data_IF_069621183162
#
_entry.id   IF_069621183162
#
_cell.length_a   1.000
_cell.length_b   1.000
_cell.length_c   1.000
_cell.angle_alpha   90.00
_cell.angle_beta   90.00
_cell.angle_gamma   90.00
#
_symmetry.space_group_name_H-M   'P 1'
#
loop_
_entity.id
_entity.type
_entity.pdbx_description
1 polymer ?
#
# COMPACT_ATOMS: atom_id res chain seq x y z
N UNK A 1 24.42 5.30 -5.37
CA UNK A 1 24.50 3.83 -4.82
C UNK A 1 24.24 2.58 -5.70
N UNK A 2 25.06 1.43 -5.96
CA UNK A 2 23.99 0.63 -6.42
C UNK A 2 24.04 -0.19 -5.37
N UNK A 3 22.27 -1.06 -5.78
CA UNK A 3 21.81 -2.00 -4.22
C UNK A 3 22.64 -3.13 -4.43
N UNK A 4 22.83 -3.81 -3.18
CA UNK A 4 23.55 -5.19 -3.51
C UNK A 4 22.56 -6.33 -3.73
N UNK A 5 22.89 -6.78 -5.16
CA UNK A 5 22.20 -7.76 -5.63
C UNK A 5 22.81 -9.35 -5.26
N UNK A 6 23.74 -9.59 -4.30
CA UNK A 6 24.08 -10.92 -3.95
C UNK A 6 23.08 -12.12 -3.91
N UNK A 7 22.14 -11.49 -3.59
CA UNK A 7 20.95 -12.54 -2.91
C UNK A 7 19.47 -12.42 -3.63
N UNK A 8 19.50 -11.33 -4.45
CA UNK A 8 18.59 -11.59 -5.46
C UNK A 8 17.88 -13.03 -5.61
N UNK A 9 16.49 -13.07 -5.77
CA UNK A 9 15.88 -14.23 -6.09
C UNK A 9 15.25 -13.51 -7.28
N UNK A 10 15.08 -14.57 -8.38
CA UNK A 10 14.19 -14.44 -9.80
C UNK A 10 12.84 -15.13 -9.40
N UNK A 11 12.08 -14.13 -9.56
CA UNK A 11 10.64 -14.63 -9.58
C UNK A 11 10.02 -14.74 -10.85
N UNK A 12 9.72 -16.14 -12.21
CA UNK A 12 9.17 -16.57 -12.95
C UNK A 12 8.11 -16.39 -12.98
N UNK A 13 7.24 -15.61 -13.86
CA UNK A 13 5.44 -16.13 -13.82
C UNK A 13 4.95 -15.57 -14.66
N UNK A 14 4.21 -16.08 -15.19
CA UNK A 14 3.03 -16.32 -16.08
C UNK A 14 1.69 -15.46 -15.39
N UNK A 15 1.28 -14.41 -15.85
CA UNK A 15 -0.20 -14.08 -14.95
C UNK A 15 -1.43 -14.62 -15.32
N UNK A 16 -0.86 -15.63 -16.55
CA UNK A 16 -2.12 -15.95 -17.32
C UNK A 16 -2.33 -17.35 -17.01
N UNK A 17 -1.00 -18.25 -16.02
CA UNK A 17 -1.03 -19.61 -15.47
C UNK A 17 -1.79 -19.45 -13.93
N UNK A 18 -1.87 -18.14 -13.62
CA UNK A 18 -2.37 -18.08 -12.05
C UNK A 18 -3.45 -19.15 -11.86
N UNK A 19 -3.01 -20.03 -10.75
CA UNK A 19 -4.19 -21.07 -10.07
C UNK A 19 -5.62 -20.37 -9.71
N UNK A 20 -6.81 -21.05 -10.53
CA UNK A 20 -7.79 -20.61 -9.78
C UNK A 20 -8.47 -21.06 -8.65
N UNK A 21 -9.65 -20.79 -8.38
CA UNK A 21 -10.22 -21.36 -6.82
C UNK A 21 -9.36 -22.30 -5.54
N UNK A 22 -8.43 -21.77 -5.90
CA UNK A 22 -7.54 -22.74 -4.76
C UNK A 22 -8.43 -22.54 -3.64
N UNK A 23 -8.30 -23.02 -2.60
CA UNK A 23 -9.31 -23.63 -1.50
C UNK A 23 -8.22 -22.74 -0.18
N UNK A 24 -9.09 -21.86 0.32
CA UNK A 24 -8.43 -21.05 1.36
C UNK A 24 -8.05 -21.76 2.78
N UNK A 25 -8.32 -22.93 2.92
CA UNK A 25 -7.56 -23.95 4.02
C UNK A 25 -6.17 -23.90 3.72
N UNK A 26 -5.85 -24.15 2.10
CA UNK A 26 -4.72 -24.44 1.50
C UNK A 26 -3.94 -23.36 2.07
N UNK A 27 -3.74 -21.84 1.75
CA UNK A 27 -3.10 -21.26 2.12
C UNK A 27 -3.10 -20.52 3.24
N UNK A 28 -4.03 -20.43 4.10
CA UNK A 28 -4.52 -19.54 5.45
C UNK A 28 -4.99 -20.80 6.22
N UNK A 29 -4.52 -20.62 7.68
CA UNK A 29 -4.84 -21.47 8.84
C UNK A 29 -6.09 -20.85 9.52
N UNK A 30 -6.58 -19.77 9.49
CA UNK A 30 -7.71 -18.81 9.73
C UNK A 30 -7.93 -17.75 8.81
N UNK A 31 -9.18 -17.02 8.82
CA UNK A 31 -9.65 -15.91 8.29
C UNK A 31 -10.13 -15.23 10.02
N UNK A 32 -9.93 -13.71 10.20
CA UNK A 32 -10.56 -12.82 11.23
C UNK A 32 -10.99 -11.73 10.51
N UNK A 33 -12.53 -11.53 10.71
CA UNK A 33 -13.00 -10.53 10.53
C UNK A 33 -13.17 -9.35 11.68
N UNK A 34 -12.86 -8.34 10.82
CA UNK A 34 -13.17 -7.29 12.02
C UNK A 34 -13.97 -6.08 11.75
N UNK A 35 -14.87 -6.54 11.75
CA UNK A 35 -16.36 -5.34 11.64
C UNK A 35 -15.46 -4.28 12.06
N UNK A 36 -15.73 -3.10 11.41
CA UNK A 36 -14.76 -1.16 11.72
C UNK A 36 -16.97 -0.86 12.30
N UNK A 37 -16.76 -0.49 13.17
CA UNK A 37 -17.81 0.29 13.74
C UNK A 37 -18.40 1.00 13.06
N UNK A 38 -19.60 1.23 12.84
CA UNK A 38 -20.38 2.29 12.21
C UNK A 38 -21.49 2.85 13.17
N UNK A 39 -20.93 4.14 13.62
CA UNK A 39 -22.02 5.23 13.69
C UNK A 39 -21.65 6.42 13.46
N UNK A 40 -22.64 7.60 13.75
CA UNK A 40 -22.72 9.07 12.99
C UNK A 40 -21.17 9.23 12.42
N UNK A 41 -20.32 9.35 13.39
CA UNK A 41 -18.53 9.92 13.73
C UNK A 41 -17.86 8.96 12.46
N UNK A 42 -17.97 7.57 12.46
CA UNK A 42 -17.15 6.51 11.86
C UNK A 42 -17.82 6.23 10.75
N UNK A 43 -18.64 7.07 9.49
CA UNK A 43 -19.28 6.17 8.82
C UNK A 43 -18.33 6.75 7.59
N UNK A 44 -17.31 5.73 6.46
CA UNK A 44 -16.95 6.24 5.67
C UNK A 44 -16.93 5.04 4.51
N UNK A 45 -16.70 5.01 3.07
CA UNK A 45 -17.00 4.29 2.40
C UNK A 45 -15.43 3.48 1.51
N UNK A 46 -14.59 4.20 1.42
CA UNK A 46 -13.10 3.94 0.75
C UNK A 46 -12.20 4.12 1.66
N UNK A 47 -11.34 3.01 1.19
CA UNK A 47 -9.84 2.81 2.22
C UNK A 47 -8.66 3.05 1.18
N UNK A 48 -8.48 4.49 1.00
CA UNK A 48 -7.62 4.81 -0.17
C UNK A 48 -5.77 4.50 0.42
N UNK A 49 -5.85 4.47 1.56
CA UNK A 49 -4.74 4.49 2.47
C UNK A 49 -5.36 3.79 3.79
N UNK A 50 -4.18 2.61 4.28
CA UNK A 50 -4.21 2.28 5.42
C UNK A 50 -2.72 1.69 6.24
N UNK A 51 -2.61 2.38 7.23
CA UNK A 51 -1.68 1.26 8.45
C UNK A 51 -2.32 0.74 9.44
N UNK A 52 -0.92 0.36 9.58
CA UNK A 52 -1.17 -0.61 10.83
C UNK A 52 -0.54 -0.53 11.99
N UNK A 53 -0.60 -0.33 13.00
CA UNK A 53 -0.15 -0.24 14.54
C UNK A 53 -0.02 -0.73 15.56
N UNK A 54 0.13 -1.01 16.47
CA UNK A 54 0.11 -2.23 17.40
C UNK A 54 -1.61 -1.61 18.59
N UNK A 55 -1.42 -0.39 18.54
CA UNK A 55 -2.36 0.19 19.08
C UNK A 55 -3.97 0.39 17.82
N UNK A 56 -3.89 0.37 16.96
CA UNK A 56 -5.17 0.66 15.96
C UNK A 56 -4.65 0.79 14.70
N UNK A 57 -5.46 0.31 13.88
CA UNK A 57 -5.86 0.97 12.13
C UNK A 57 -6.17 2.78 11.75
N UNK A 58 -5.25 2.54 11.11
CA UNK A 58 -5.25 4.40 10.76
C UNK A 58 -5.72 4.28 8.95
N UNK A 59 -6.86 4.82 8.54
CA UNK A 59 -7.72 4.70 7.44
C UNK A 59 -7.98 6.17 6.97
N UNK A 60 -7.32 6.24 5.66
CA UNK A 60 -7.94 7.75 4.72
C UNK A 60 -9.07 7.12 3.92
N UNK A 61 -9.61 7.53 4.19
CA UNK A 61 -11.31 8.24 3.10
C UNK A 61 -10.56 9.62 2.39
N UNK A 62 -10.29 9.37 0.68
CA UNK A 62 -10.26 10.76 0.24
C UNK A 62 -10.97 11.62 0.09
N UNK A 63 -12.43 10.94 -0.38
CA UNK A 63 -13.42 11.14 -0.70
C UNK A 63 -14.01 11.80 0.65
N UNK A 64 -14.01 11.72 1.75
CA UNK A 64 -14.32 12.33 2.91
C UNK A 64 -13.17 13.01 3.32
N UNK A 65 -12.32 13.77 2.71
CA UNK A 65 -11.13 13.93 3.30
C UNK A 65 -10.67 13.87 4.67
N UNK A 66 -10.90 12.76 5.26
CA UNK A 66 -10.98 12.25 6.99
C UNK A 66 -9.78 10.98 7.14
N UNK A 67 -8.82 11.26 8.34
CA UNK A 67 -8.39 9.77 8.88
C UNK A 67 -9.06 8.97 9.49
N UNK A 68 -9.44 8.05 9.71
CA UNK A 68 -9.85 7.35 10.66
C UNK A 68 -9.31 6.58 11.38
N UNK A 69 -9.50 6.55 12.73
CA UNK A 69 -8.59 5.28 13.53
C UNK A 69 -9.43 5.01 14.45
N UNK A 70 -9.57 3.34 14.32
CA UNK A 70 -10.14 2.12 15.40
C UNK A 70 -9.30 1.51 15.75
N UNK A 71 -9.64 1.03 16.50
CA UNK A 71 -8.84 -0.07 17.61
C UNK A 71 -8.76 -1.61 17.02
N UNK A 72 -7.83 -2.41 17.62
CA UNK A 72 -8.04 -3.56 16.99
C UNK A 72 -8.80 -4.61 16.73
N UNK A 73 -9.52 -3.74 17.65
CA UNK A 73 -11.42 -4.73 17.81
C UNK A 73 -12.48 -4.47 16.72
N UNK A 74 -11.91 -3.10 16.02
CA UNK A 74 -12.55 -2.39 15.23
C UNK A 74 -13.24 -1.70 15.95
N UNK A 75 -13.68 -0.94 17.08
CA UNK A 75 -14.55 -0.02 17.60
C UNK A 75 -13.65 1.26 17.26
N UNK A 76 -14.33 2.40 16.90
CA UNK A 76 -14.18 3.64 16.48
C UNK A 76 -13.24 4.33 17.65
N UNK A 77 -12.12 4.74 17.72
CA UNK A 77 -11.41 5.47 18.33
C UNK A 77 -11.28 6.98 18.10
N UNK A 78 -11.04 7.50 17.13
CA UNK A 78 -10.59 8.80 16.53
C UNK A 78 -11.00 9.14 15.34
N UNK A 79 -10.62 10.71 14.75
CA UNK A 79 -10.58 11.10 13.78
C UNK A 79 -9.54 11.83 13.68
N UNK A 80 -9.55 12.19 12.05
CA UNK A 80 -8.71 13.83 12.05
C UNK A 80 -9.42 14.06 10.78
N UNK A 81 -10.05 15.13 10.98
CA UNK A 81 -11.35 15.93 9.88
C UNK A 81 -10.84 17.31 9.91
N UNK A 82 -11.20 18.17 8.61
CA UNK A 82 -10.84 19.85 8.88
C UNK A 82 -12.21 19.93 9.74
N UNK A 83 -11.61 20.67 10.48
CA UNK A 83 -12.78 22.03 11.08
C UNK A 83 -12.93 22.69 10.38
N UNK A 84 -14.02 23.21 10.18
CA UNK A 84 -14.30 24.76 9.32
C UNK A 84 -14.19 26.17 10.20
N UNK A 85 -13.52 25.95 11.61
CA UNK A 85 -12.93 26.67 12.16
C UNK A 85 -11.88 27.68 11.93
N UNK A 86 -11.46 28.78 11.63
CA UNK A 86 -10.27 29.46 11.21
C UNK A 86 -9.80 29.41 12.56
N UNK A 87 -8.65 28.08 12.62
CA UNK A 87 -8.24 27.94 13.85
C UNK A 87 -6.85 27.41 13.24
N UNK A 88 -5.62 27.35 14.06
CA UNK A 88 -4.31 26.41 13.88
C UNK A 88 -4.40 25.38 13.51
N UNK A 89 -4.02 24.28 12.38
CA UNK A 89 -4.38 23.29 11.90
C UNK A 89 -5.55 23.30 11.11
N UNK A 90 -5.89 24.09 10.63
CA UNK A 90 -6.97 24.04 9.78
C UNK A 90 -6.43 23.76 8.02
N UNK A 91 -6.51 22.28 7.45
CA UNK A 91 -6.03 22.09 6.01
C UNK A 91 -7.40 22.09 5.03
N UNK A 92 -6.72 22.13 3.58
CA UNK A 92 -8.00 22.31 2.53
C UNK A 92 -8.19 20.52 2.39
N UNK A 93 -6.76 20.18 1.82
CA UNK A 93 -6.49 18.33 1.72
C UNK A 93 -5.68 17.88 2.54
N UNK A 94 -5.98 16.39 2.46
CA UNK A 94 -5.04 15.23 3.25
C UNK A 94 -4.73 14.77 1.87
N UNK A 95 -3.18 15.14 2.13
CA UNK A 95 -2.87 14.18 0.87
C UNK A 95 -2.41 12.99 1.64
N UNK A 96 -1.94 11.81 1.00
CA UNK A 96 -1.07 10.61 1.51
C UNK A 96 -0.39 11.11 3.04
N UNK A 97 -0.73 10.04 3.83
CA UNK A 97 -0.45 10.17 5.58
C UNK A 97 0.85 9.31 5.64
N UNK A 98 1.63 9.60 7.05
CA UNK A 98 2.41 8.99 7.03
C UNK A 98 2.59 8.74 8.65
N UNK A 99 2.78 7.46 9.70
CA UNK A 99 2.25 7.19 10.69
C UNK A 99 4.07 7.07 11.47
N UNK A 100 4.20 7.97 12.59
CA UNK A 100 5.16 7.31 13.56
C UNK A 100 4.62 7.29 14.43
N UNK A 101 4.61 5.55 14.89
CA UNK A 101 3.95 5.02 15.82
C UNK A 101 5.19 5.31 17.06
N UNK A 102 6.35 5.53 16.77
CA UNK A 102 6.58 5.71 18.26
C UNK A 102 6.29 7.03 19.20
N UNK A 103 5.96 7.85 18.06
CA UNK A 103 5.74 8.82 18.71
C UNK A 103 4.31 9.29 19.24
N UNK A 104 3.33 8.49 18.40
CA UNK A 104 1.81 8.13 18.33
C UNK A 104 1.21 9.74 17.11
N UNK A 105 2.20 9.59 16.40
CA UNK A 105 2.08 11.20 15.20
C UNK A 105 1.68 10.34 13.99
N UNK A 106 0.90 10.93 13.14
CA UNK A 106 -0.02 11.52 11.97
C UNK A 106 0.60 12.64 11.66
N UNK A 107 1.34 12.28 10.17
CA UNK A 107 1.70 13.38 9.48
C UNK A 107 0.97 13.25 7.89
N UNK A 108 0.61 14.48 7.23
CA UNK A 108 0.02 14.61 5.81
C UNK A 108 0.70 15.73 5.57
N UNK A 109 0.45 16.21 4.14
CA UNK A 109 1.28 16.87 3.32
C UNK A 109 -0.47 17.77 3.08
N UNK A 110 -0.66 18.94 3.22
CA UNK A 110 -1.58 19.93 2.47
C UNK A 110 -1.37 19.94 1.16
N UNK A 111 -1.82 19.62 -0.35
CA UNK A 111 -1.28 19.94 -1.36
C UNK A 111 -1.80 20.99 -1.77
N UNK A 112 -2.47 21.80 -1.14
CA UNK A 112 -3.39 22.95 -1.50
C UNK A 112 -2.15 24.33 -0.80
N UNK A 113 -1.81 23.62 0.23
CA UNK A 113 -1.20 24.98 1.42
C UNK A 113 0.45 24.76 1.35
N UNK A 114 0.91 23.38 0.77
CA UNK A 114 2.29 23.13 0.83
C UNK A 114 2.40 22.34 2.49
N UNK A 115 1.99 22.89 3.71
CA UNK A 115 2.37 23.10 4.45
C UNK A 115 1.98 21.19 4.75
N UNK A 116 2.86 20.68 6.39
CA UNK A 116 2.95 19.67 6.83
C UNK A 116 2.50 19.50 8.27
N UNK A 117 1.16 19.17 8.17
CA UNK A 117 0.51 18.91 9.34
C UNK A 117 0.51 17.43 9.70
N UNK A 118 0.62 17.26 11.59
CA UNK A 118 1.11 16.61 13.06
C UNK A 118 -0.19 16.61 13.88
N UNK A 119 -1.08 15.34 13.45
CA UNK A 119 -1.62 15.14 14.68
C UNK A 119 -1.78 13.85 15.59
N UNK A 120 -1.85 13.86 16.69
CA UNK A 120 -1.59 12.69 17.68
C UNK A 120 -2.27 11.64 17.22
N UNK A 121 -2.57 10.74 18.20
CA UNK A 121 -3.47 9.46 17.64
C UNK A 121 -4.76 9.88 18.05
N UNK A 122 -4.81 10.67 19.27
CA UNK A 122 -6.25 11.00 19.52
C UNK A 122 -6.66 12.39 19.05
N UNK A 123 -6.48 12.65 17.64
CA UNK A 123 -6.87 13.72 16.46
C UNK A 123 -6.73 14.84 16.81
N UNK A 124 -5.81 15.21 17.92
CA UNK A 124 -5.25 16.85 18.47
C UNK A 124 -4.33 16.98 17.50
N UNK A 125 -4.29 18.33 17.15
CA UNK A 125 -3.44 18.99 16.30
C UNK A 125 -2.70 19.29 16.78
N UNK A 126 -1.34 18.93 16.40
CA UNK A 126 0.74 19.20 17.49
C UNK A 126 1.03 20.61 16.90
N UNK A 127 1.46 20.20 15.42
CA UNK A 127 1.65 21.22 14.72
C UNK A 127 1.86 21.32 13.63
N UNK A 128 2.60 22.38 12.50
CA UNK A 128 2.32 22.17 11.20
C UNK A 128 4.04 22.64 10.53
N UNK A 129 4.48 22.63 10.01
CA UNK A 129 5.51 22.80 9.46
C UNK A 129 5.70 23.67 8.27
N UNK A 130 6.29 24.44 8.13
CA UNK A 130 5.82 25.64 6.66
C UNK A 130 6.60 25.00 5.53
N UNK A 131 5.71 25.34 4.12
CA UNK A 131 6.29 25.13 3.31
C UNK A 131 7.77 25.66 3.38
N UNK A 132 8.29 24.86 2.25
CA UNK A 132 10.00 25.14 2.55
C UNK A 132 10.24 26.14 1.65
N UNK A 133 10.94 26.86 2.09
CA UNK A 133 11.83 28.13 1.62
C UNK A 133 12.84 28.01 1.08
N UNK A 134 13.81 26.69 1.30
CA UNK A 134 15.14 26.65 1.22
C UNK A 134 14.71 25.01 -0.02
N UNK A 135 16.10 24.81 -0.80
CA UNK A 135 15.98 23.18 -1.80
C UNK A 135 16.49 22.28 -0.93
N UNK A 136 16.90 22.07 0.65
CA UNK A 136 17.24 21.24 1.06
C UNK A 136 15.92 20.67 1.74
N UNK A 137 15.15 21.21 1.99
CA UNK A 137 13.88 20.82 3.17
C UNK A 137 12.68 20.26 1.99
N UNK A 138 12.82 19.42 0.89
CA UNK A 138 11.99 18.49 -0.04
C UNK A 138 11.10 17.46 0.43
N UNK A 139 11.60 17.32 1.73
CA UNK A 139 10.91 16.21 2.75
C UNK A 139 9.32 16.64 2.90
N UNK A 140 9.19 18.10 3.24
CA UNK A 140 8.18 19.00 3.27
C UNK A 140 7.21 18.80 1.58
N UNK A 141 7.87 18.41 0.65
CA UNK A 141 7.05 18.38 -0.62
C UNK A 141 6.58 17.52 -1.29
N UNK A 142 6.76 16.26 0.00
CA UNK A 142 6.40 15.04 -0.63
C UNK A 142 4.94 14.79 0.09
N UNK A 143 4.49 13.99 -1.29
CA UNK A 143 2.55 13.86 -1.18
C UNK A 143 2.52 12.65 -0.02
N UNK A 144 3.27 11.83 0.34
CA UNK A 144 3.13 10.65 1.90
C UNK A 144 3.17 9.41 0.71
N UNK A 145 3.04 9.51 -0.33
CA UNK A 145 3.28 7.97 -0.85
C UNK A 145 5.25 7.84 -1.61
N UNK A 146 5.81 9.29 -1.43
CA UNK A 146 6.83 8.94 -1.53
C UNK A 146 7.86 9.11 -0.31
N UNK A 147 6.97 9.33 1.15
CA UNK A 147 8.12 9.40 2.19
C UNK A 147 7.34 8.38 3.00
N UNK A 148 8.51 7.46 3.45
CA UNK A 148 8.36 6.12 4.86
C UNK A 148 9.31 7.21 6.37
N UNK A 149 8.27 7.27 6.86
CA UNK A 149 9.45 7.68 8.08
C UNK A 149 9.04 6.41 9.20
N UNK A 150 10.51 5.55 8.99
CA UNK A 150 10.82 4.46 10.03
C UNK A 150 11.06 4.89 11.37
N UNK A 151 12.06 5.97 11.37
CA UNK A 151 12.08 6.28 12.95
C UNK A 151 12.26 7.83 12.84
N UNK A 152 12.19 8.46 13.86
CA UNK A 152 13.02 9.81 14.29
C UNK A 152 14.13 10.02 13.51
N UNK A 153 14.97 9.14 13.50
CA UNK A 153 16.10 8.75 13.08
C UNK A 153 16.94 8.35 11.86
N UNK A 154 15.25 8.34 10.74
CA UNK A 154 15.83 7.92 9.79
C UNK A 154 14.09 8.22 8.95
N UNK A 155 14.34 8.87 7.63
CA UNK A 155 13.99 9.38 6.43
C UNK A 155 13.94 8.67 5.51
N UNK A 156 13.00 7.86 4.46
CA UNK A 156 13.26 7.06 3.72
C UNK A 156 11.98 8.18 2.13
N UNK A 157 12.93 8.39 1.20
CA UNK A 157 12.41 9.47 0.22
C UNK A 157 12.52 9.09 -1.03
N UNK A 158 11.22 9.37 -1.74
CA UNK A 158 11.63 9.02 -3.26
C UNK A 158 11.61 10.05 -4.09
N UNK A 159 12.89 10.56 -4.59
CA UNK A 159 12.87 11.57 -5.57
C UNK A 159 11.36 12.02 -6.92
N UNK A 160 11.09 13.39 -6.51
CA UNK A 160 9.89 12.91 -7.92
C UNK A 160 10.62 14.28 -8.85
N UNK A 161 10.06 14.49 -10.14
CA UNK A 161 10.72 15.53 -10.96
C UNK A 161 10.46 16.95 -10.57
N UNK A 162 9.71 17.33 -9.62
CA UNK A 162 9.86 18.81 -8.72
C UNK A 162 10.56 19.09 -8.20
N UNK A 163 11.12 17.77 -7.50
CA UNK A 163 12.49 17.95 -6.66
C UNK A 163 13.83 18.13 -7.13
N UNK A 164 13.49 17.32 -8.68
CA UNK A 164 14.72 16.92 -9.16
C UNK A 164 14.81 18.63 -9.99
N UNK A 165 14.00 19.42 -10.55
CA UNK A 165 14.23 20.98 -11.07
C UNK A 165 14.71 21.80 -10.38
N UNK A 166 14.05 21.67 -8.76
CA UNK A 166 14.76 22.90 -7.86
C UNK A 166 15.87 22.04 -7.34
N UNK A 167 16.34 20.91 -7.40
CA UNK A 167 17.94 20.65 -6.70
C UNK A 167 18.85 20.06 -7.52
N UNK A 168 19.00 20.18 -8.93
CA UNK A 168 19.66 19.44 -9.71
C UNK A 168 20.84 18.57 -9.10
N UNK A 169 21.58 19.43 -7.93
CA UNK A 169 23.05 18.84 -7.21
C UNK A 169 22.80 17.78 -6.74
N UNK A 170 21.12 18.15 -6.23
CA UNK A 170 21.42 17.06 -4.79
C UNK A 170 21.01 15.66 -5.06
N UNK A 171 19.75 16.02 -6.08
CA UNK A 171 18.49 14.69 -6.71
C UNK A 171 19.41 14.04 -7.86
N UNK A 172 20.55 13.46 -7.41
CA UNK A 172 21.44 12.38 -8.42
C UNK A 172 20.53 10.88 -8.48
N UNK A 173 19.71 10.35 -7.26
CA UNK A 173 18.70 9.31 -7.06
C UNK A 173 18.11 9.18 -7.03
N UNK A 174 17.14 8.24 -7.54
CA UNK A 174 15.12 7.68 -6.91
C UNK A 174 15.49 8.09 -5.86
N UNK A 175 15.99 7.35 -4.95
CA UNK A 175 15.80 7.06 -3.70
C UNK A 175 16.29 7.15 -2.51
N UNK A 176 16.42 8.61 -1.73
CA UNK A 176 16.93 9.01 -0.47
C UNK A 176 16.85 8.55 0.98
N UNK A 177 17.99 8.20 1.36
CA UNK A 177 17.72 7.68 2.86
C UNK A 177 18.05 8.86 3.67
N UNK A 178 18.06 9.38 4.24
CA UNK A 178 17.89 10.99 5.16
C UNK A 178 18.05 10.41 6.76
N UNK A 179 18.83 11.40 7.74
CA UNK A 179 18.90 11.19 8.97
C UNK A 179 17.87 12.17 9.34
N UNK A 180 17.80 11.96 11.12
CA UNK A 180 16.95 13.19 11.50
C UNK A 180 16.84 14.33 11.29
N UNK A 181 18.56 15.14 10.98
CA UNK A 181 18.70 16.44 10.42
C UNK A 181 18.07 16.38 9.08
N UNK A 182 17.72 15.22 8.10
CA UNK A 182 16.83 15.58 6.82
C UNK A 182 18.66 15.81 5.77
N UNK A 183 19.60 14.98 6.21
CA UNK A 183 20.39 15.11 5.60
C UNK A 183 20.97 13.79 5.04
N UNK A 184 20.76 14.12 3.78
CA UNK A 184 20.98 12.90 2.79
C UNK A 184 22.16 11.42 3.35
N UNK A 185 22.33 10.85 3.29
CA UNK A 185 23.31 9.48 4.11
C UNK A 185 23.96 8.45 2.89
N UNK A 186 22.23 8.02 2.12
CA UNK A 186 22.50 7.69 1.07
C UNK A 186 21.45 7.89 -0.28
N UNK A 187 22.41 7.71 -1.46
CA UNK A 187 21.09 7.90 -2.25
C UNK A 187 21.36 6.43 -3.88
N UNK A 188 20.66 5.96 -4.05
CA UNK A 188 20.58 4.63 -4.49
C UNK A 188 19.28 5.01 -5.90
N UNK A 189 19.41 4.17 -6.88
CA UNK A 189 18.97 4.14 -7.93
C UNK A 189 19.02 5.79 -8.53
N UNK A 190 20.80 5.84 -9.55
CA UNK A 190 21.13 6.77 -9.73
C UNK A 190 19.50 7.27 -10.49
N UNK A 191 19.54 8.93 -10.86
CA UNK A 191 18.58 9.59 -12.00
C UNK A 191 18.88 9.74 -13.08
N UNK A 192 18.76 8.84 -14.20
CA UNK A 192 19.15 9.21 -15.80
C UNK A 192 18.29 10.67 -16.21
N UNK A 193 18.97 11.35 -16.16
CA UNK A 193 17.82 12.33 -16.68
C UNK A 193 17.29 12.73 -17.81
N UNK A 194 18.20 12.19 -19.08
CA UNK A 194 17.33 11.79 -20.00
C UNK A 194 15.34 10.70 -19.96
N UNK A 195 15.29 10.48 -18.50
CA UNK A 195 14.22 9.41 -17.76
C UNK A 195 13.70 10.18 -17.54
N UNK A 196 13.97 11.09 -16.61
CA UNK A 196 13.32 12.29 -15.78
C UNK A 196 11.93 13.12 -16.17
N UNK A 197 12.03 13.19 -17.40
CA UNK A 197 10.98 13.96 -18.10
C UNK A 197 9.52 13.14 -18.43
N UNK A 198 9.70 11.88 -17.67
CA UNK A 198 8.74 11.55 -17.79
C UNK A 198 7.46 11.34 -17.19
N UNK A 199 7.04 11.48 -17.77
CA UNK A 199 5.34 12.12 -17.12
C UNK A 199 5.13 10.79 -15.91
N UNK A 200 5.18 10.49 -14.43
CA UNK A 200 4.81 9.96 -14.52
C UNK A 200 3.30 9.29 -13.83
N UNK A 201 2.39 9.73 -15.37
CA UNK A 201 1.27 9.76 -15.46
C UNK A 201 0.78 8.69 -15.27
N UNK A 202 1.22 7.25 -15.03
CA UNK A 202 0.76 6.07 -13.96
C UNK A 202 2.09 5.65 -13.04
N UNK A 203 2.57 6.48 -12.68
CA UNK A 203 3.49 6.65 -11.40
C UNK A 203 2.91 6.69 -10.18
N UNK A 204 1.43 6.90 -10.10
CA UNK A 204 1.11 7.28 -8.66
C UNK A 204 1.00 6.29 -7.64
N UNK A 205 1.95 5.11 -7.51
CA UNK A 205 1.22 3.96 -6.54
C UNK A 205 2.38 4.02 -5.52
N UNK A 206 2.08 3.71 -4.46
CA UNK A 206 2.79 3.94 -3.31
C UNK A 206 3.66 3.32 -3.15
N UNK A 207 5.19 4.07 -3.43
CA UNK A 207 6.78 3.58 -3.12
C UNK A 207 7.18 2.30 -2.01
N UNK A 208 6.33 2.60 -1.01
CA UNK A 208 6.96 1.66 0.10
C UNK A 208 6.29 1.33 0.99
N UNK A 209 6.44 0.25 1.12
CA UNK A 209 5.88 -1.03 2.16
C UNK A 209 6.22 -1.70 2.96
N UNK A 210 5.37 -1.25 4.70
CA UNK A 210 6.08 -1.56 5.84
C UNK A 210 6.17 -3.70 5.52
N UNK A 211 7.38 -4.09 6.23
CA UNK A 211 7.33 -5.17 6.21
C UNK A 211 7.65 -5.81 7.67
N UNK A 212 7.03 -5.07 8.55
CA UNK A 212 7.28 -5.21 9.76
C UNK A 212 8.62 -5.54 10.36
N UNK A 213 9.77 -6.42 9.79
CA UNK A 213 10.74 -7.19 10.58
C UNK A 213 11.85 -5.45 10.73
N UNK A 214 11.42 -4.30 10.77
CA UNK A 214 12.35 -3.25 10.59
C UNK A 214 13.02 -3.21 9.16
N UNK A 215 12.15 -3.83 7.93
CA UNK A 215 12.84 -3.40 6.79
C UNK A 215 11.32 -2.54 6.13
N UNK A 216 11.92 -2.19 4.64
CA UNK A 216 10.73 -1.44 4.21
C UNK A 216 11.49 -1.80 2.62
N UNK A 217 10.36 -2.86 2.38
CA UNK A 217 10.16 -2.77 0.78
C UNK A 217 9.72 -2.11 -0.55
N UNK A 218 10.56 -1.84 -1.57
CA UNK A 218 9.79 -0.87 -2.21
C UNK A 218 10.04 -1.16 -3.72
N UNK A 219 9.15 -0.22 -4.71
CA UNK A 219 9.33 -0.55 -6.00
C UNK A 219 9.00 0.83 -6.67
N UNK A 220 9.74 0.96 -7.95
CA UNK A 220 10.03 1.62 -8.80
C UNK A 220 8.92 1.16 -9.81
N UNK A 221 8.39 1.88 -10.74
CA UNK A 221 7.18 2.08 -12.25
C UNK A 221 8.55 2.03 -13.26
N UNK A 222 8.28 0.92 -14.52
CA UNK A 222 9.16 0.58 -15.35
C UNK A 222 9.54 -0.16 -14.76
N UNK A 223 9.84 -0.61 -13.80
CA UNK A 223 11.51 -1.74 -13.15
C UNK A 223 10.51 -2.78 -12.73
N UNK A 224 11.04 -3.89 -12.60
CA UNK A 224 10.59 -5.26 -12.26
C UNK A 224 11.50 -5.79 -11.15
N UNK A 225 11.90 -4.94 -10.69
CA UNK A 225 12.89 -5.61 -8.79
C UNK A 225 12.04 -4.92 -7.68
N UNK A 226 11.91 -5.86 -7.24
CA UNK A 226 11.56 -5.13 -5.27
C UNK A 226 13.22 -5.19 -4.78
N UNK A 227 13.14 -3.91 -4.18
CA UNK A 227 14.01 -3.19 -3.52
C UNK A 227 13.64 -3.50 -1.99
N UNK A 228 14.62 -4.06 -1.11
CA UNK A 228 14.41 -4.04 0.29
C UNK A 228 15.32 -2.85 1.12
N UNK A 229 14.89 -1.99 2.58
CA UNK A 229 15.85 -1.04 2.96
C UNK A 229 15.81 -1.55 4.61
N UNK A 230 16.98 -1.99 4.58
CA UNK A 230 17.46 -2.16 6.28
C UNK A 230 17.45 -1.46 7.11
N UNK A 231 17.37 -1.74 8.67
CA UNK A 231 17.50 -0.69 9.85
C UNK A 231 17.85 0.25 9.49
N UNK A 232 19.77 0.23 8.81
CA UNK A 232 20.71 0.76 8.93
C UNK A 232 20.67 1.82 7.51
N UNK A 233 19.41 1.16 6.65
CA UNK A 233 19.44 2.26 5.50
C UNK A 233 20.19 1.64 4.68
N UNK A 234 20.87 0.56 4.67
CA UNK A 234 21.28 -0.54 3.43
C UNK A 234 20.38 -0.98 2.37
N UNK A 235 20.14 -0.18 1.08
CA UNK A 235 19.46 -1.04 -0.14
C UNK A 235 20.00 -2.55 -0.55
N UNK A 236 19.10 -3.30 -1.12
CA UNK A 236 19.84 -4.83 -1.53
C UNK A 236 18.40 -4.85 -2.36
N UNK A 237 18.57 -5.28 -3.60
CA UNK A 237 17.39 -5.90 -4.99
C UNK A 237 16.93 -7.21 -4.35
N UNK A 238 15.89 -7.53 -3.86
CA UNK A 238 15.99 -8.53 -3.09
C UNK A 238 14.87 -9.62 -3.93
N UNK A 239 13.95 -9.25 -4.87
CA UNK A 239 13.56 -9.40 -5.80
C UNK A 239 14.03 -8.93 -7.35
N UNK A 240 13.17 -9.97 -8.13
CA UNK A 240 13.44 -9.36 -10.27
C UNK A 240 12.13 -10.55 -10.57
N UNK A 241 11.34 -10.01 -10.75
CA UNK A 241 10.30 -10.51 -11.96
C UNK A 241 10.60 -10.82 -13.25
N UNK A 242 10.15 -11.38 -13.93
CA UNK A 242 10.49 -12.01 -15.45
C UNK A 242 9.32 -12.16 -15.44
N UNK A 243 8.77 -11.76 -16.29
CA UNK A 243 7.66 -12.01 -17.35
C UNK A 243 7.59 -12.31 -18.55
N UNK A 244 6.61 -13.16 -19.31
CA UNK A 244 6.65 -13.18 -20.70
C UNK A 244 6.53 -12.08 -21.61
N UNK A 245 6.95 -11.72 -22.46
CA UNK A 245 7.61 -10.83 -23.45
C UNK A 245 6.34 -10.14 -23.82
N UNK A 246 4.83 -10.39 -24.09
CA UNK A 246 3.99 -10.03 -23.92
C UNK A 246 3.41 -8.95 -22.73
N UNK A 247 4.00 -9.42 -21.74
CA UNK A 247 3.35 -8.57 -20.47
C UNK A 247 4.42 -7.90 -19.85
N UNK A 248 5.85 -7.65 -20.64
CA UNK A 248 6.61 -7.20 -20.48
C UNK A 248 6.97 -5.67 -21.30
N UNK A 249 7.93 -4.86 -20.69
CA UNK A 249 8.16 -3.69 -21.75
C UNK A 249 9.39 -3.96 -22.16
N UNK A 250 9.64 -3.70 -23.41
CA UNK A 250 10.86 -3.39 -23.83
C UNK A 250 12.07 -3.17 -23.13
N UNK A 251 13.29 -3.69 -23.08
CA UNK A 251 14.11 -3.48 -22.43
C UNK A 251 14.85 -2.44 -22.47
N UNK A 252 14.53 -1.65 -23.22
CA UNK A 252 14.69 0.01 -23.86
C UNK A 252 13.95 0.92 -23.22
N UNK A 253 12.71 0.64 -23.34
CA UNK A 253 11.62 1.66 -23.12
C UNK A 253 11.97 2.66 -22.25
N UNK A 254 12.79 2.63 -21.41
CA UNK A 254 13.03 3.98 -20.49
C UNK A 254 14.07 4.98 -21.32
N UNK A 255 14.68 4.55 -22.24
CA UNK A 255 15.92 5.01 -22.75
C UNK A 255 15.98 5.04 -23.90
N UNK A 256 15.08 4.35 -25.12
CA UNK A 256 14.66 4.64 -26.37
C UNK A 256 13.83 5.88 -26.73
N UNK A 257 14.53 6.69 -27.38
CA UNK A 257 13.50 7.85 -27.94
C UNK A 257 12.59 8.22 -28.23
N UNK A 258 11.90 6.50 -29.04
CA UNK A 258 11.01 6.41 -29.90
C UNK A 258 9.97 6.02 -29.03
N UNK A 259 10.34 5.59 -27.25
CA UNK A 259 8.94 5.52 -26.90
C UNK A 259 8.98 7.11 -25.79
N UNK A 260 10.03 8.04 -25.66
CA UNK A 260 9.88 8.92 -24.63
C UNK A 260 9.03 9.94 -24.70
N UNK A 261 8.58 10.10 -26.25
CA UNK A 261 7.26 10.86 -26.76
C UNK A 261 6.23 10.57 -26.53
N UNK A 262 6.10 8.65 -26.86
CA UNK A 262 4.80 7.83 -26.93
C UNK A 262 4.59 7.11 -25.71
N UNK A 263 5.21 7.25 -24.43
CA UNK A 263 5.01 5.90 -23.75
C UNK A 263 3.43 5.29 -23.28
N UNK A 264 2.80 6.96 -23.04
CA UNK A 264 1.05 6.37 -23.28
C UNK A 264 0.46 5.85 -23.83
N UNK A 265 0.96 6.05 -25.27
CA UNK A 265 0.23 5.49 -26.39
C UNK A 265 0.79 3.92 -26.91
N UNK A 266 1.93 4.03 -26.25
CA UNK A 266 2.45 2.61 -26.29
C UNK A 266 1.57 1.66 -25.12
N UNK A 267 1.47 2.05 -24.14
CA UNK A 267 0.82 1.06 -23.18
C UNK A 267 -0.80 1.17 -23.32
N UNK A 268 -1.15 1.87 -24.07
CA UNK A 268 -2.82 1.78 -24.28
C UNK A 268 -3.05 0.80 -25.46
N UNK A 269 -2.04 0.84 -26.30
CA UNK A 269 -1.48 -0.35 -27.92
C UNK A 269 -1.25 -1.73 -27.12
N UNK A 270 0.14 -1.89 -25.68
CA UNK A 270 0.26 -2.65 -25.54
C UNK A 270 -0.49 -3.10 -24.13
N UNK A 271 -1.77 -3.39 -23.75
CA UNK A 271 -2.61 -3.01 -23.08
C UNK A 271 -1.92 -4.28 -21.85
N UNK A 272 -1.72 -5.91 -22.02
CA UNK A 272 -0.87 -6.71 -20.92
C UNK A 272 0.39 -5.82 -20.72
N UNK A 273 0.78 -5.38 -21.31
CA UNK A 273 2.75 -4.69 -20.75
C UNK A 273 2.62 -4.16 -19.01
N UNK A 274 3.13 -4.88 -18.27
CA UNK A 274 2.80 -4.71 -16.90
C UNK A 274 4.08 -3.18 -16.65
N UNK A 275 3.55 -2.02 -16.09
CA UNK A 275 4.24 -1.06 -16.03
C UNK A 275 4.65 -1.22 -14.71
N UNK A 276 4.30 -1.23 -13.68
CA UNK A 276 4.53 -1.61 -12.31
C UNK A 276 4.21 -2.73 -11.68
N UNK A 277 4.65 -2.79 -10.48
CA UNK A 277 4.76 -3.81 -9.40
C UNK A 277 4.33 -3.41 -8.30
N UNK A 278 3.14 -3.62 -7.50
CA UNK A 278 2.83 -2.70 -6.60
C UNK A 278 2.08 -3.79 -5.82
N UNK A 279 1.32 -3.01 -4.28
CA UNK A 279 1.22 -3.58 -3.21
C UNK A 279 1.74 -4.80 -2.75
N UNK A 280 3.32 -4.89 -2.56
CA UNK A 280 4.03 -6.17 -2.72
C UNK A 280 4.19 -5.76 -0.41
N UNK A 281 3.11 -7.21 -0.50
CA UNK A 281 3.86 -7.81 1.11
C UNK A 281 4.57 -9.05 0.77
N UNK A 282 5.54 -9.04 1.94
CA UNK A 282 5.89 -10.62 2.17
C UNK A 282 5.67 -10.82 3.37
N UNK A 283 5.13 -12.17 3.37
CA UNK A 283 4.82 -13.48 4.43
C UNK A 283 6.56 -14.65 4.26
N UNK A 284 5.96 -15.14 5.42
CA UNK A 284 7.12 -16.03 4.98
C UNK A 284 7.48 -16.89 4.41
N UNK A 285 6.50 -17.37 3.68
CA UNK A 285 6.30 -18.47 2.50
C UNK A 285 6.07 -17.66 1.17
N UNK A 286 4.87 -16.89 1.47
CA UNK A 286 4.00 -16.43 0.31
C UNK A 286 4.40 -14.93 0.21
N UNK A 287 4.28 -14.47 -0.92
CA UNK A 287 4.57 -12.67 -1.19
C UNK A 287 2.60 -12.66 -2.21
N UNK A 288 2.60 -11.49 -1.61
CA UNK A 288 1.71 -10.76 -2.62
C UNK A 288 1.90 -9.34 -3.01
N UNK A 289 1.12 -9.48 -4.54
CA UNK A 289 1.60 -8.38 -5.61
C UNK A 289 0.57 -7.70 -6.30
N UNK A 290 0.56 -6.85 -6.82
CA UNK A 290 -0.17 -6.27 -8.02
C UNK A 290 0.39 -5.70 -9.11
N UNK A 291 -0.07 -6.57 -10.43
CA UNK A 291 0.82 -6.25 -11.67
C UNK A 291 0.06 -5.20 -12.48
N UNK A 292 0.53 -4.28 -12.49
CA UNK A 292 -0.24 -3.12 -13.17
C UNK A 292 0.10 -2.96 -14.41
N UNK A 293 -0.94 -2.51 -14.96
CA UNK A 293 -0.85 -3.06 -16.74
C UNK A 293 -2.15 -1.45 -17.09
N UNK A 294 -2.57 -1.56 -18.06
CA UNK A 294 -3.85 -0.71 -18.83
C UNK A 294 -5.26 -1.52 -19.05
N UNK A 295 -5.19 -3.25 -18.39
CA UNK A 295 -6.61 -3.28 -18.77
C UNK A 295 -6.88 -3.27 -16.99
N UNK A 296 -5.77 -3.45 -16.10
CA UNK A 296 -6.38 -3.41 -14.26
C UNK A 296 -7.42 -4.26 -14.20
N UNK A 297 -7.21 -6.00 -15.10
CA UNK A 297 -7.74 -7.07 -14.77
C UNK A 297 -7.01 -7.98 -13.84
N UNK A 298 -7.74 -8.40 -12.66
CA UNK A 298 -6.99 -9.98 -12.27
C UNK A 298 -5.91 -10.10 -11.74
N UNK A 299 -4.87 -8.80 -11.94
CA UNK A 299 -3.83 -8.75 -11.60
C UNK A 299 -3.32 -8.87 -9.68
N UNK A 300 -4.22 -9.29 -9.03
CA UNK A 300 -3.71 -9.15 -7.44
C UNK A 300 -3.37 -10.64 -7.76
N UNK A 301 -2.48 -11.05 -7.25
CA UNK A 301 -1.37 -12.39 -7.26
C UNK A 301 -1.03 -12.67 -6.03
N UNK A 302 -0.54 -14.08 -5.71
CA UNK A 302 0.07 -14.39 -3.97
C UNK A 302 0.65 -15.39 -4.94
N UNK A 303 2.24 -15.51 -4.27
CA UNK A 303 2.92 -16.73 -5.11
C UNK A 303 3.96 -17.26 -4.10
N UNK A 304 4.13 -18.73 -4.17
CA UNK A 304 4.40 -19.36 -3.10
C UNK A 304 6.11 -19.69 -3.39
N UNK A 305 6.73 -18.81 -2.33
CA UNK A 305 8.66 -18.71 -2.51
C UNK A 305 8.74 -20.16 -2.56
N UNK A 306 8.53 -21.20 -2.30
CA UNK A 306 8.54 -22.47 -2.05
C UNK A 306 8.36 -23.61 -2.92
N UNK A 307 6.96 -23.58 -3.61
CA UNK A 307 6.28 -24.21 -4.70
C UNK A 307 6.31 -23.66 -6.14
N UNK A 308 6.76 -22.49 -6.08
CA UNK A 308 6.85 -21.58 -7.05
C UNK A 308 5.00 -21.38 -8.12
N UNK A 309 4.12 -21.70 -7.16
CA UNK A 309 2.88 -22.08 -7.69
C UNK A 309 2.41 -19.99 -7.69
N UNK A 310 1.37 -19.70 -8.56
CA UNK A 310 1.23 -18.70 -9.07
C UNK A 310 -0.57 -18.71 -8.28
N UNK A 311 -1.05 -17.85 -7.69
CA UNK A 311 -2.57 -17.78 -7.28
C UNK A 311 -3.01 -16.80 -7.49
N UNK A 312 -4.35 -16.49 -8.59
CA UNK A 312 -5.13 -15.22 -7.93
C UNK A 312 -5.85 -15.10 -6.87
N UNK A 313 -5.10 -14.00 -6.19
CA UNK A 313 -5.72 -13.74 -4.69
C UNK A 313 -7.22 -13.36 -4.81
N UNK A 314 -8.12 -12.86 -5.61
CA UNK A 314 -9.48 -12.46 -6.00
C UNK A 314 -10.42 -13.96 -6.21
N UNK A 315 -9.56 -14.94 -6.44
CA UNK A 315 -10.41 -16.63 -7.00
C UNK A 315 -10.31 -17.20 -6.27
N UNK A 316 -9.64 -17.07 -5.22
CA UNK A 316 -9.46 -17.88 -3.59
C UNK A 316 -10.77 -18.20 -3.13
N UNK A 317 -11.06 -19.42 -3.25
CA UNK A 317 -12.70 -20.56 -2.85
C UNK A 317 -12.45 -20.11 -1.39
N UNK A 318 -13.81 -19.39 -0.87
CA UNK A 318 -13.96 -19.47 0.42
C UNK A 318 -14.58 -20.92 0.66
N UNK A 319 -13.93 -21.67 2.02
CA UNK A 319 -14.11 -22.47 2.32
C UNK A 319 -14.50 -22.54 4.34
N UNK A 320 -13.96 -23.77 4.93
CA UNK A 320 -14.44 -23.38 6.42
C UNK A 320 -13.15 -22.77 7.06
N UNK A 321 -11.75 -22.67 6.53
CA UNK A 321 -11.22 -21.60 7.20
C UNK A 321 -11.67 -20.24 7.13
N UNK A 322 -12.63 -20.12 6.39
CA UNK A 322 -13.08 -18.57 6.53
C UNK A 322 -14.44 -18.05 6.49
N UNK A 323 -15.42 -19.24 7.01
CA UNK A 323 -16.45 -19.39 7.54
C UNK A 323 -17.61 -19.37 6.04
N UNK A 324 -16.74 -19.90 4.75
CA UNK A 324 -17.05 -20.04 3.43
C UNK A 324 -17.69 -18.16 3.04
N UNK A 325 -17.08 -17.30 3.52
CA UNK A 325 -17.30 -15.97 3.35
C UNK A 325 -16.06 -15.98 3.03
N UNK A 326 -15.88 -14.53 1.54
CA UNK A 326 -15.23 -13.92 0.80
C UNK A 326 -14.53 -13.82 1.84
N UNK A 327 -12.71 -13.13 1.29
CA UNK A 327 -11.84 -12.86 2.45
C UNK A 327 -10.81 -11.42 1.78
N UNK A 328 -11.06 -11.55 0.60
CA UNK A 328 -10.15 -10.50 -0.36
C UNK A 328 -11.01 -9.69 -1.21
N UNK A 329 -11.36 -8.62 -1.96
CA UNK A 329 -12.30 -7.93 -2.55
C UNK A 329 -11.32 -7.12 -3.71
N UNK A 330 -10.44 -6.38 -3.42
CA UNK A 330 -9.73 -5.57 -4.42
C UNK A 330 -8.18 -5.56 -4.06
N UNK A 331 -7.74 -5.49 -3.07
CA UNK A 331 -6.04 -5.36 -2.65
C UNK A 331 -5.81 -6.06 -0.94
N UNK A 332 -4.50 -6.75 -0.77
CA UNK A 332 -3.79 -6.25 0.59
C UNK A 332 -3.28 -5.24 0.54
N UNK A 333 -4.10 -4.48 2.02
CA UNK A 333 -3.63 -3.19 2.70
C UNK A 333 -2.58 -2.98 3.27
N UNK A 334 -1.96 -4.00 3.90
CA UNK A 334 -0.61 -4.42 5.21
C UNK A 334 -0.33 -5.85 4.75
N UNK A 335 1.05 -6.12 5.85
CA UNK A 335 1.42 -7.33 5.91
C UNK A 335 1.48 -7.14 7.30
N UNK A 336 1.59 -7.57 8.61
CA UNK A 336 1.77 -7.86 10.04
C UNK A 336 2.50 -8.83 10.39
N UNK A 337 3.56 -8.46 11.40
CA UNK A 337 4.57 -10.09 11.11
C UNK A 337 5.57 -10.62 10.49
N UNK A 338 4.86 -10.78 9.22
CA UNK A 338 5.11 -11.91 8.37
C UNK A 338 4.27 -12.93 8.72
N UNK A 339 2.98 -13.02 9.37
CA UNK A 339 2.22 -14.06 9.89
C UNK A 339 0.68 -13.67 9.17
N UNK A 340 0.32 -12.42 8.98
CA UNK A 340 -1.10 -12.30 8.32
C UNK A 340 -1.08 -11.17 7.23
N UNK A 341 -1.89 -11.13 6.39
CA UNK A 341 -2.15 -10.37 5.58
C UNK A 341 -3.47 -9.54 5.74
N UNK A 342 -3.92 -8.24 5.33
CA UNK A 342 -4.61 -7.77 5.77
C UNK A 342 -5.27 -7.23 4.08
N UNK A 343 -6.98 -7.04 4.55
CA UNK A 343 -7.62 -7.32 3.15
C UNK A 343 -8.99 -6.52 3.85
N UNK A 344 -9.97 -5.40 3.11
CA UNK A 344 -11.01 -5.35 3.49
C UNK A 344 -12.53 -5.81 2.69
N UNK A 345 -13.07 -5.96 2.68
CA UNK A 345 -14.66 -6.21 2.28
C UNK A 345 -15.54 -5.30 2.63
N UNK A 346 -16.42 -4.79 1.21
CA UNK A 346 -17.78 -3.81 1.84
C UNK A 346 -18.57 -4.86 2.49
N UNK A 347 -19.72 -4.01 4.03
CA UNK A 347 -20.65 -4.44 3.56
C UNK A 347 -21.80 -5.08 3.14
N UNK A 348 -21.89 -4.76 2.03
CA UNK A 348 -22.42 -5.12 0.72
C UNK A 348 -22.27 -6.45 0.06
N UNK A 349 -20.78 -6.79 -0.04
CA UNK A 349 -19.92 -8.20 -0.36
C UNK A 349 -20.71 -9.19 0.32
N UNK A 350 -20.48 -8.87 2.23
CA UNK A 350 -20.48 -9.94 3.16
C UNK A 350 -21.97 -10.10 2.82
N UNK A 351 -22.81 -9.02 3.11
CA UNK A 351 -24.04 -9.32 3.11
C UNK A 351 -24.91 -10.17 1.83
N UNK A 352 -24.21 -10.25 0.49
CA UNK A 352 -24.49 -11.06 -0.59
C UNK A 352 -24.13 -12.20 -0.27
N UNK A 353 -22.76 -12.45 -0.04
CA UNK A 353 -22.79 -13.87 1.12
C UNK A 353 -23.12 -14.56 1.66
N UNK A 354 -23.80 -13.98 3.00
CA UNK A 354 -24.85 -14.11 3.72
C UNK A 354 -25.96 -14.53 2.61
N UNK A 355 -26.87 -14.33 2.13
CA UNK A 355 -27.86 -14.39 1.16
C UNK A 355 -27.61 -15.84 0.52
N UNK A 356 -26.24 -16.04 -0.34
CA UNK A 356 -25.71 -16.90 -1.14
C UNK A 356 -25.82 -18.30 0.02
N UNK A 357 -25.22 -18.38 1.16
CA UNK A 357 -25.54 -19.10 2.06
C UNK A 357 -26.26 -19.78 3.04
N UNK A 358 -27.65 -18.46 2.87
CA UNK A 358 -29.07 -18.28 3.53
C UNK A 358 -29.52 -20.29 3.54
N UNK A 359 -29.09 -21.12 2.36
CA UNK A 359 -29.65 -22.69 2.19
C UNK A 359 -29.30 -23.23 2.99
N UNK A 360 -27.82 -22.98 3.82
CA UNK A 360 -26.87 -23.85 5.08
C UNK A 360 -27.75 -23.22 6.30
N UNK A 361 -28.70 -23.74 7.04
CA UNK A 361 -28.92 -23.66 7.88
C UNK A 361 -28.31 -23.70 9.43
N UNK A 362 -27.39 -24.40 9.26
CA UNK A 362 -26.38 -24.53 10.33
C UNK A 362 -25.14 -23.93 10.14
N UNK A 363 -24.98 -23.02 8.87
CA UNK A 363 -23.63 -21.89 8.72
C UNK A 363 -23.70 -20.61 9.67
N UNK A 364 -24.91 -20.05 10.02
CA UNK A 364 -24.98 -18.89 11.22
C UNK A 364 -24.27 -19.33 12.34
N UNK A 365 -24.57 -20.79 12.79
CA UNK A 365 -23.98 -21.08 14.09
C UNK A 365 -23.07 -21.35 14.21
N UNK A 366 -21.93 -21.40 13.52
CA UNK A 366 -20.39 -21.15 13.14
C UNK A 366 -19.76 -20.10 13.28
N UNK A 367 -20.70 -19.01 12.72
CA UNK A 367 -20.28 -17.77 12.56
C UNK A 367 -19.86 -17.10 14.24
N UNK A 368 -18.59 -16.37 14.49
CA UNK A 368 -18.60 -15.90 15.71
C UNK A 368 -19.32 -14.71 16.16
N UNK A 369 -19.06 -14.62 17.58
CA UNK A 369 -20.31 -13.54 17.71
C UNK A 369 -20.34 -12.11 17.45
N UNK A 370 -19.30 -11.54 16.95
CA UNK A 370 -19.10 -10.52 16.35
C UNK A 370 -19.64 -10.05 14.94
N UNK A 371 -19.68 -11.35 14.54
CA UNK A 371 -19.99 -11.67 12.65
C UNK A 371 -21.24 -11.35 12.77
N UNK A 372 -21.67 -11.99 13.76
CA UNK A 372 -23.25 -12.24 13.95
C UNK A 372 -24.13 -10.84 15.02
N UNK A 373 -23.40 -10.28 15.38
CA UNK A 373 -24.02 -8.88 15.91
C UNK A 373 -23.20 -8.08 14.54
N UNK A 374 -23.01 -8.17 13.70
CA UNK A 374 -22.45 -7.34 12.13
C UNK A 374 -23.71 -8.05 11.61
N UNK A 375 -23.89 -9.05 10.96
CA UNK A 375 -24.88 -9.13 10.09
C UNK A 375 -26.56 -8.82 11.19
N UNK A 376 -26.57 -8.14 12.26
CA UNK A 376 -28.07 -7.88 12.67
C UNK A 376 -28.42 -5.94 11.86
N UNK A 377 -26.90 -5.35 11.39
CA UNK A 377 -27.21 -4.23 10.58
C UNK A 377 -27.79 -4.57 9.42
N UNK A 378 -26.61 -3.68 8.91
CA UNK A 378 -27.45 -3.20 7.30
C UNK A 378 -25.98 -3.47 6.22
N UNK A 379 -26.68 -3.33 4.88
CA UNK A 379 -25.31 -3.15 4.30
C UNK A 379 -24.67 -2.12 3.98
N UNK A 380 -25.19 -0.80 3.97
CA UNK A 380 -24.66 0.21 4.41
C UNK A 380 -23.80 0.59 5.55
N UNK A 381 -23.24 -0.18 6.26
CA UNK A 381 -22.30 -0.59 7.47
C UNK A 381 -20.92 -0.09 6.63
N UNK A 382 -20.00 0.21 7.63
CA UNK A 382 -18.62 0.24 7.29
C UNK A 382 -18.07 -0.92 7.20
N UNK A 383 -17.07 -0.80 6.32
CA UNK A 383 -15.72 -2.19 5.77
C UNK A 383 -15.73 -2.97 6.77
N UNK A 384 -15.51 -4.48 6.56
CA UNK A 384 -14.55 -5.17 7.13
C UNK A 384 -13.63 -5.42 7.36
N UNK A 385 -12.68 -5.64 8.16
CA UNK A 385 -10.85 -5.84 7.74
C UNK A 385 -11.32 -7.64 7.95
N UNK A 386 -10.40 -7.94 6.83
CA UNK A 386 -9.71 -9.34 6.99
C UNK A 386 -8.61 -9.71 7.15
N UNK A 387 -7.96 -10.45 8.32
CA UNK A 387 -6.81 -10.68 8.67
C UNK A 387 -7.02 -12.17 8.06
N UNK A 388 -6.12 -12.47 7.22
CA UNK A 388 -5.76 -13.87 6.59
C UNK A 388 -4.11 -14.39 7.30
N UNK A 389 -4.61 -15.14 8.42
CA UNK A 389 -3.12 -15.77 9.20
C UNK A 389 -2.88 -16.89 7.77
N UNK A 390 -1.49 -16.82 7.89
CA UNK A 390 -0.73 -17.64 6.78
C UNK A 390 -0.56 -18.81 7.44
N UNK A 391 -0.22 -19.85 6.71
CA UNK A 391 -0.13 -21.16 7.04
C UNK A 391 1.56 -21.25 7.28
N UNK A 392 1.90 -21.90 8.55
CA UNK A 392 3.08 -22.18 9.04
C UNK A 392 3.79 -23.15 8.01
#
# INVERSE_FOLDING_TARGET
>A
MIPDSLNRKEIRIDPSSATLETPAAELFDSVVYVPLQTIKQSIFSNIDQMEVTRKCYVILDESLNTIFLFTKDGKFYNKIVNTDKVAEGTFKKIGKFVVDEKREEISFLDPHSFYRFYYSFEGKYLRKMPKVISGEDFYHMSTGLDIYLRSANQILYRSNKAFFESNPTVATSNILVLDSLKKIRYGYLPLDTSTVALDDLYGVAQTFYNNHNGRVTLSIPYNYNIYEIDSIGKMSNTYCFVLPAMNSLPNDFMKNPVYKANRVSYLNNNKNAVYSITDFYQGDKLVTFRLVNALDLHNFLLYNLETAELISMIEIMPDHACFKLPMVQRRIYAAANNHFFISALSASTLFSAKEKLRKDKNWEKQLPQHLKKFYKGDQLQNPVLTLLYLKK
#
